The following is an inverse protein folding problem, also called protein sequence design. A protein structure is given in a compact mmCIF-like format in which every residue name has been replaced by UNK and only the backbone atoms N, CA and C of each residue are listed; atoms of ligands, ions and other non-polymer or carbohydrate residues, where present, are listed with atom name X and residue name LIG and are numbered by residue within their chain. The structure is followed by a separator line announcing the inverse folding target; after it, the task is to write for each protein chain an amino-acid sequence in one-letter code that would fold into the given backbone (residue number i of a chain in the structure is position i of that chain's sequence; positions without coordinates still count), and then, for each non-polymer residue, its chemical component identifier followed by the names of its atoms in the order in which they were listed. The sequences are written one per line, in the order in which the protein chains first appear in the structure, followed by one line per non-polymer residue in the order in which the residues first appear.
data_IF_918653600610
#
_entry.id   IF_918653600610
#
_cell.length_a   1.000
_cell.length_b   1.000
_cell.length_c   1.000
_cell.angle_alpha   90.00
_cell.angle_beta   90.00
_cell.angle_gamma   90.00
#
_symmetry.space_group_name_H-M   'P 1'
#
loop_
_entity.id
_entity.type
_entity.pdbx_description
1 polymer ?
#
# COMPACT_ATOMS: atom_id res chain seq x y z
N UNK A 1 -19.94 25.81 -13.89
CA UNK A 1 -21.17 26.37 -14.85
C UNK A 1 -21.93 25.40 -15.58
N UNK A 2 -23.32 25.06 -15.00
CA UNK A 2 -23.68 23.24 -15.54
C UNK A 2 -24.33 24.28 -16.80
N UNK A 3 -24.69 23.61 -17.87
CA UNK A 3 -25.33 23.95 -18.71
C UNK A 3 -26.13 23.06 -19.34
N UNK A 4 -27.91 23.56 -20.03
CA UNK A 4 -28.50 22.97 -20.14
C UNK A 4 -28.86 22.26 -21.75
N UNK A 5 -28.97 21.52 -22.13
CA UNK A 5 -29.18 20.77 -23.41
C UNK A 5 -30.31 19.70 -23.46
N UNK A 6 -31.87 20.12 -24.32
CA UNK A 6 -32.95 19.64 -24.73
C UNK A 6 -32.50 18.50 -25.97
N UNK A 7 -32.68 17.19 -25.88
CA UNK A 7 -32.79 16.42 -26.76
C UNK A 7 -34.12 15.84 -26.80
N UNK A 8 -34.92 16.15 -27.47
CA UNK A 8 -36.32 15.43 -27.65
C UNK A 8 -37.54 15.14 -26.23
N UNK A 9 -37.43 16.01 -25.38
CA UNK A 9 -37.76 16.21 -24.04
C UNK A 9 -37.07 15.71 -23.02
N UNK A 10 -35.93 15.13 -23.48
CA UNK A 10 -34.80 14.24 -22.45
C UNK A 10 -33.74 15.28 -22.49
N UNK A 11 -33.16 15.93 -21.09
CA UNK A 11 -32.84 16.47 -20.29
C UNK A 11 -31.39 16.40 -20.19
N UNK A 12 -29.99 17.02 -21.22
CA UNK A 12 -28.58 16.61 -20.66
C UNK A 12 -27.91 17.97 -19.87
N UNK A 13 -27.03 17.88 -18.77
CA UNK A 13 -26.54 18.57 -17.99
C UNK A 13 -24.97 18.66 -18.39
N UNK A 14 -24.59 19.66 -18.94
CA UNK A 14 -23.03 19.59 -19.26
C UNK A 14 -22.09 20.25 -18.07
N UNK A 15 -20.89 19.89 -17.73
CA UNK A 15 -20.40 21.05 -17.00
C UNK A 15 -18.97 20.77 -17.13
N UNK A 16 -17.77 21.64 -16.69
CA UNK A 16 -16.62 21.44 -16.55
C UNK A 16 -15.71 21.00 -15.54
N UNK A 17 -15.00 20.26 -14.70
CA UNK A 17 -14.49 19.35 -14.00
C UNK A 17 -12.68 19.41 -14.07
N UNK A 18 -11.90 19.89 -13.63
CA UNK A 18 -10.39 19.76 -13.98
C UNK A 18 -10.12 20.09 -15.59
N UNK A 19 -10.74 21.18 -15.82
CA UNK A 19 -10.83 21.45 -17.48
C UNK A 19 -11.07 20.19 -18.11
N UNK A 20 -11.94 19.75 -17.85
CA UNK A 20 -12.69 17.97 -18.84
C UNK A 20 -13.80 18.56 -18.72
N UNK A 21 -14.64 18.85 -20.05
CA UNK A 21 -16.18 18.41 -19.85
C UNK A 21 -16.62 17.05 -19.45
N UNK A 22 -18.12 17.39 -18.79
CA UNK A 22 -18.06 16.39 -17.93
C UNK A 22 -20.09 16.40 -18.20
N UNK A 23 -20.79 15.39 -18.75
CA UNK A 23 -22.15 15.01 -19.21
C UNK A 23 -22.64 13.74 -18.39
N UNK A 24 -24.25 14.76 -17.91
CA UNK A 24 -25.19 13.18 -17.79
C UNK A 24 -25.98 13.59 -18.22
N UNK A 25 -27.08 12.81 -18.53
CA UNK A 25 -28.90 12.77 -18.62
C UNK A 25 -29.50 13.00 -17.53
N UNK A 26 -30.18 13.57 -17.23
CA UNK A 26 -31.40 14.27 -15.93
C UNK A 26 -32.66 13.12 -16.28
N UNK A 27 -32.80 13.05 -17.59
CA UNK A 27 -33.84 11.92 -18.54
C UNK A 27 -35.72 12.76 -18.97
N UNK A 28 -36.21 12.70 -19.08
CA UNK A 28 -37.64 13.29 -19.41
C UNK A 28 -37.82 13.66 -17.84
N UNK A 29 -38.04 14.84 -17.70
CA UNK A 29 -38.82 16.00 -16.84
C UNK A 29 -39.13 17.55 -17.54
N UNK A 30 -39.13 18.20 -15.97
CA UNK A 30 -39.91 19.38 -17.05
C UNK A 30 -38.32 20.52 -17.07
N UNK A 31 -39.03 21.53 -17.93
CA UNK A 31 -37.43 22.67 -17.82
C UNK A 31 -37.22 22.60 -16.44
N UNK A 32 -38.17 23.27 -15.64
CA UNK A 32 -37.55 23.86 -14.50
C UNK A 32 -37.13 22.97 -13.58
N UNK A 33 -37.22 21.49 -13.67
CA UNK A 33 -36.69 20.59 -12.73
C UNK A 33 -35.45 20.27 -13.34
N UNK A 34 -34.78 20.66 -14.79
CA UNK A 34 -34.01 19.72 -15.16
C UNK A 34 -32.65 21.30 -15.24
N UNK A 35 -33.71 22.80 -14.74
CA UNK A 35 -32.91 24.03 -14.09
C UNK A 35 -32.40 24.11 -12.54
N UNK A 36 -33.47 23.55 -12.33
CA UNK A 36 -33.22 23.32 -10.67
C UNK A 36 -31.72 22.73 -10.44
N UNK A 37 -31.87 21.09 -10.96
CA UNK A 37 -30.61 20.17 -11.40
C UNK A 37 -29.44 20.95 -11.85
N UNK A 38 -29.50 21.56 -12.80
CA UNK A 38 -28.06 22.16 -13.44
C UNK A 38 -27.46 23.24 -12.18
N UNK A 39 -28.63 24.09 -11.54
CA UNK A 39 -28.04 25.23 -10.52
C UNK A 39 -28.06 24.22 -9.33
N UNK A 40 -28.14 23.02 -8.93
CA UNK A 40 -27.74 22.17 -7.91
C UNK A 40 -26.14 21.81 -8.12
N UNK A 41 -25.80 21.28 -9.53
CA UNK A 41 -24.32 21.16 -9.80
C UNK A 41 -23.42 22.26 -9.38
N UNK A 42 -24.17 23.18 -10.36
CA UNK A 42 -22.98 24.11 -10.22
C UNK A 42 -22.91 24.51 -8.75
N UNK A 43 -23.31 24.84 -7.53
CA UNK A 43 -23.65 24.76 -6.33
C UNK A 43 -22.63 24.10 -6.20
N UNK A 44 -22.56 22.59 -5.93
CA UNK A 44 -21.68 21.35 -5.61
C UNK A 44 -20.28 21.71 -6.14
N UNK A 45 -20.15 22.00 -7.40
CA UNK A 45 -18.89 22.53 -8.21
C UNK A 45 -18.39 23.63 -7.46
N UNK A 46 -19.23 24.68 -7.35
CA UNK A 46 -18.23 25.68 -6.43
C UNK A 46 -17.92 25.58 -5.31
N UNK A 47 -18.38 24.66 -4.30
CA UNK A 47 -18.07 23.71 -2.91
C UNK A 47 -17.32 23.13 -3.21
N UNK A 48 -17.03 22.31 -3.99
CA UNK A 48 -15.64 21.59 -4.46
C UNK A 48 -14.06 22.16 -4.51
N UNK A 49 -14.83 23.03 -5.09
CA UNK A 49 -13.58 24.40 -5.58
C UNK A 49 -13.22 25.43 -4.52
N UNK A 50 -14.21 25.46 -3.53
CA UNK A 50 -13.41 26.20 -2.55
C UNK A 50 -13.31 25.21 -1.74
N UNK A 51 -13.09 24.19 -1.69
CA UNK A 51 -12.69 22.97 -0.34
C UNK A 51 -13.43 22.80 0.54
N UNK A 52 -15.06 23.65 0.55
CA UNK A 52 -16.08 23.47 1.60
C UNK A 52 -16.35 22.07 1.77
N UNK A 53 -16.15 21.36 0.05
CA UNK A 53 -16.97 19.57 0.20
C UNK A 53 -15.52 19.34 -0.06
N UNK A 54 -15.57 17.77 -0.27
CA UNK A 54 -14.12 16.78 -1.15
C UNK A 54 -15.11 15.44 -1.98
N UNK A 55 -14.65 15.46 -2.82
CA UNK A 55 -15.11 14.40 -3.73
C UNK A 55 -14.52 13.24 -3.25
N UNK A 56 -15.07 12.02 -2.51
CA UNK A 56 -14.64 10.58 -1.49
C UNK A 56 -13.52 10.02 -2.88
N UNK A 57 -12.79 9.49 -1.91
CA UNK A 57 -11.87 8.71 -2.54
C UNK A 57 -12.74 7.61 -3.58
N UNK A 58 -12.25 7.23 -5.38
CA UNK A 58 -13.00 6.50 -5.38
C UNK A 58 -14.11 6.85 -6.67
N UNK A 59 -14.47 7.39 -6.43
CA UNK A 59 -15.94 8.44 -6.77
C UNK A 59 -16.03 9.26 -7.87
N UNK A 60 -16.54 8.77 -9.04
CA UNK A 60 -16.45 9.92 -9.93
C UNK A 60 -17.74 10.60 -9.99
N UNK A 61 -16.93 11.98 -10.22
CA UNK A 61 -17.36 13.53 -10.24
C UNK A 61 -19.27 13.16 -11.16
N UNK A 62 -19.12 12.67 -12.16
CA UNK A 62 -20.43 12.57 -12.82
C UNK A 62 -21.63 11.97 -11.87
N UNK A 63 -21.24 10.56 -11.24
CA UNK A 63 -21.69 9.85 -10.70
C UNK A 63 -22.03 11.01 -9.01
N UNK A 64 -21.04 11.82 -8.57
CA UNK A 64 -21.31 12.23 -6.81
C UNK A 64 -22.29 13.66 -7.36
N UNK A 65 -22.05 14.56 -8.40
CA UNK A 65 -23.28 15.78 -8.88
C UNK A 65 -24.42 14.77 -9.49
N UNK A 66 -25.07 14.06 -10.27
CA UNK A 66 -26.07 13.00 -10.35
C UNK A 66 -26.75 12.72 -9.07
N UNK A 67 -25.80 12.18 -8.04
CA UNK A 67 -26.59 12.28 -6.90
C UNK A 67 -26.40 12.85 -5.53
N UNK A 68 -26.37 13.91 -6.18
CA UNK A 68 -26.66 15.32 -4.96
C UNK A 68 -25.11 15.36 -4.34
N UNK A 69 -24.12 14.93 -4.28
CA UNK A 69 -23.32 14.41 -3.28
C UNK A 69 -23.79 13.37 -2.15
N UNK A 70 -25.02 12.91 -2.13
CA UNK A 70 -25.50 11.99 -1.71
C UNK A 70 -25.06 10.41 -2.44
N UNK A 71 -23.93 9.47 -1.75
CA UNK A 71 -23.45 8.53 -2.53
C UNK A 71 -24.44 7.28 -2.06
N UNK A 72 -25.33 6.93 -2.54
CA UNK A 72 -26.28 5.95 -2.10
C UNK A 72 -25.14 4.61 -1.76
N UNK A 73 -25.38 4.44 -0.35
CA UNK A 73 -24.42 2.91 0.45
C UNK A 73 -24.36 1.98 -0.18
N UNK A 74 -25.33 1.54 -1.66
CA UNK A 74 -25.52 0.59 -2.60
C UNK A 74 -23.97 0.48 -3.38
N UNK A 75 -23.30 1.08 -3.80
CA UNK A 75 -21.82 1.21 -4.30
C UNK A 75 -20.30 1.46 -3.49
N UNK A 76 -20.57 1.40 -2.07
CA UNK A 76 -19.37 0.26 -1.66
C UNK A 76 -19.28 -1.03 -1.76
N UNK A 77 -18.79 -1.33 -1.76
CA UNK A 77 -18.06 -2.69 -1.49
C UNK A 77 -18.44 -3.48 -0.53
N UNK A 78 -19.45 -4.46 -0.28
CA UNK A 78 -19.91 -4.61 0.51
C UNK A 78 -19.00 -4.32 2.05
N UNK A 79 -18.96 -3.43 3.13
CA UNK A 79 -17.56 -4.10 3.80
C UNK A 79 -17.34 -5.16 4.83
N UNK A 80 -16.87 -6.17 4.83
CA UNK A 80 -17.58 -7.30 5.49
C UNK A 80 -18.28 -7.16 7.02
N UNK A 81 -18.88 -7.12 7.26
CA UNK A 81 -19.70 -7.37 8.75
C UNK A 81 -18.84 -7.81 9.51
N UNK A 82 -17.49 -7.60 9.39
CA UNK A 82 -16.70 -8.28 10.88
C UNK A 82 -15.45 -7.46 10.60
N UNK A 83 -14.95 -7.46 12.27
CA UNK A 83 -13.45 -6.21 12.16
C UNK A 83 -12.65 -6.82 11.36
N UNK A 84 -12.02 -5.73 10.50
CA UNK A 84 -11.22 -6.27 9.11
C UNK A 84 -9.85 -7.05 10.29
N UNK A 85 -9.36 -7.91 9.22
CA UNK A 85 -8.54 -9.31 10.21
C UNK A 85 -7.08 -8.59 8.91
N UNK A 86 -6.13 -9.18 9.59
CA UNK A 86 -4.50 -9.32 9.15
C UNK A 86 -5.17 -9.71 7.52
N UNK A 87 -5.80 -11.07 7.26
CA UNK A 87 -5.73 -11.72 5.85
C UNK A 87 -6.90 -10.71 5.45
N UNK A 88 -7.63 -9.97 5.84
CA UNK A 88 -8.38 -9.06 4.68
C UNK A 88 -7.55 -8.11 4.52
N UNK A 89 -6.68 -7.19 5.11
CA UNK A 89 -5.70 -6.28 4.37
C UNK A 89 -4.98 -7.00 3.46
N UNK A 90 -3.99 -8.02 3.84
CA UNK A 90 -2.97 -9.23 2.97
C UNK A 90 -3.83 -9.45 1.31
N UNK A 91 -5.20 -9.61 1.31
CA UNK A 91 -5.62 -9.80 0.56
C UNK A 91 -5.67 -9.21 -0.63
N UNK A 92 -6.85 -8.07 0.14
CA UNK A 92 -7.01 -6.74 -0.91
C UNK A 92 -5.66 -5.85 -1.18
N UNK A 93 -4.32 -5.99 -0.16
CA UNK A 93 -3.37 -5.21 -0.42
C UNK A 93 -2.87 -5.90 -2.09
N UNK A 94 -2.74 -7.33 -2.47
CA UNK A 94 -2.01 -7.97 -2.79
C UNK A 94 -2.88 -7.68 -4.31
N UNK A 95 -3.92 -7.62 -4.18
CA UNK A 95 -5.42 -7.83 -5.22
C UNK A 95 -4.81 -6.92 -6.08
N UNK A 96 -4.53 -5.25 -4.97
CA UNK A 96 -4.20 -4.10 -5.94
C UNK A 96 -3.26 -3.92 -6.34
N UNK A 97 -1.90 -4.25 -5.62
CA UNK A 97 -0.72 -4.15 -6.25
C UNK A 97 -0.29 -5.16 -7.35
N UNK A 98 -0.93 -6.42 -7.10
CA UNK A 98 -0.47 -7.46 -7.92
C UNK A 98 0.13 -7.50 -9.64
N UNK A 99 -0.52 -6.51 -10.16
CA UNK A 99 -0.23 -5.53 -11.41
C UNK A 99 0.79 -4.87 -11.63
N UNK A 100 0.84 -4.13 -10.68
CA UNK A 100 1.58 -2.97 -10.44
C UNK A 100 3.23 -3.20 -10.36
N UNK A 101 3.42 -3.91 -9.29
CA UNK A 101 4.67 -4.67 -8.72
C UNK A 101 5.52 -5.60 -9.26
N UNK A 102 7.04 -5.35 -9.94
CA UNK A 102 7.64 -6.36 -10.29
C UNK A 102 7.54 -7.52 -9.26
N UNK A 103 7.64 -8.94 -10.03
CA UNK A 103 7.30 -9.97 -9.85
C UNK A 103 8.15 -10.82 -8.14
N UNK A 104 9.16 -10.22 -8.33
CA UNK A 104 10.32 -10.69 -7.15
C UNK A 104 9.62 -10.04 -6.05
N UNK A 105 9.31 -7.98 -6.05
CA UNK A 105 8.96 -7.70 -4.86
C UNK A 105 7.54 -8.31 -4.51
N UNK A 106 6.46 -8.83 -5.59
CA UNK A 106 5.10 -9.67 -4.95
C UNK A 106 5.83 -10.68 -4.15
N UNK A 107 6.25 -11.43 -4.74
CA UNK A 107 6.79 -12.91 -3.92
C UNK A 107 7.28 -11.93 -2.63
N UNK A 108 7.97 -11.37 -2.56
CA UNK A 108 9.01 -10.93 -1.13
C UNK A 108 7.10 -10.31 -0.41
N UNK A 109 6.85 -10.02 -0.77
CA UNK A 109 5.60 -9.40 -0.20
C UNK A 109 4.39 -10.65 0.39
N UNK A 110 3.91 -11.62 -0.35
CA UNK A 110 3.51 -12.80 0.14
C UNK A 110 3.97 -13.53 0.86
N UNK A 111 5.17 -13.40 1.05
CA UNK A 111 6.32 -14.43 1.98
C UNK A 111 6.23 -13.38 3.50
N UNK A 112 5.87 -11.99 3.21
CA UNK A 112 6.41 -11.32 4.64
C UNK A 112 4.64 -11.29 5.15
N UNK A 113 3.75 -11.26 4.45
CA UNK A 113 2.77 -11.71 5.00
C UNK A 113 1.85 -13.19 5.28
N UNK A 114 3.03 -13.92 5.00
CA UNK A 114 2.52 -15.71 5.12
C UNK A 114 3.16 -15.83 6.94
N UNK A 115 4.29 -15.01 6.83
CA UNK A 115 4.93 -15.24 8.72
C UNK A 115 4.31 -14.38 9.42
N UNK A 116 3.89 -12.86 9.18
CA UNK A 116 2.77 -12.42 9.94
C UNK A 116 1.04 -13.18 9.99
N UNK A 117 0.38 -13.88 9.54
CA UNK A 117 -0.26 -14.94 9.32
C UNK A 117 -0.26 -16.10 9.88
N UNK A 118 0.94 -16.60 10.26
CA UNK A 118 1.58 -17.69 10.97
C UNK A 118 1.38 -17.38 12.26
N UNK A 119 2.18 -16.19 12.45
CA UNK A 119 2.25 -16.04 14.14
C UNK A 119 1.60 -15.07 14.83
N UNK A 120 0.47 -14.30 14.10
CA UNK A 120 -0.51 -13.58 14.51
C UNK A 120 -1.88 -14.34 14.30
N UNK A 121 -1.92 -14.81 13.42
CA UNK A 121 -3.25 -15.54 12.74
C UNK A 121 -3.89 -14.93 11.93
N UNK A 122 -4.31 -15.50 10.27
CA UNK A 122 -5.40 -14.77 9.93
C UNK A 122 -6.70 -14.03 10.11
N UNK A 123 -6.91 -14.58 11.01
CA UNK A 123 -8.37 -13.61 11.61
C UNK A 123 -7.78 -12.40 12.60
N UNK A 124 -6.57 -12.24 13.00
CA UNK A 124 -6.58 -11.36 13.85
C UNK A 124 -7.02 -9.61 13.50
N UNK A 125 -7.66 -9.04 14.52
CA UNK A 125 -7.99 -7.95 14.29
C UNK A 125 -7.05 -6.83 13.93
N UNK A 126 -6.71 -6.20 12.38
CA UNK A 126 -5.83 -5.66 12.59
C UNK A 126 -5.59 -4.23 12.94
N UNK A 127 -7.12 -3.82 13.23
CA UNK A 127 -7.26 -2.55 14.05
C UNK A 127 -6.60 -2.51 15.42
N UNK A 128 -6.68 -3.98 16.07
CA UNK A 128 -6.07 -3.76 17.04
C UNK A 128 -4.73 -4.23 17.36
N UNK A 129 -4.00 -4.03 16.25
CA UNK A 129 -2.44 -4.28 16.08
C UNK A 129 -1.43 -3.08 16.75
N UNK A 130 -0.79 -4.04 18.08
CA UNK A 130 -0.20 -3.35 18.94
C UNK A 130 1.07 -2.80 19.06
N UNK A 131 2.08 -2.08 19.32
CA UNK A 131 3.24 -1.98 19.69
C UNK A 131 3.98 -3.41 20.44
N UNK A 132 3.53 -3.95 20.77
CA UNK A 132 3.39 -5.47 21.89
C UNK A 132 3.48 -6.46 21.01
N UNK A 133 2.08 -6.30 19.81
CA UNK A 133 2.13 -7.44 18.87
C UNK A 133 3.84 -7.82 17.91
N UNK A 134 3.63 -6.85 18.00
CA UNK A 134 5.24 -5.98 16.69
C UNK A 134 5.92 -6.45 17.71
N UNK A 135 6.08 -6.16 18.51
CA UNK A 135 7.45 -6.41 19.48
C UNK A 135 8.12 -7.99 19.80
N UNK A 136 6.60 -8.70 20.03
CA UNK A 136 6.04 -10.13 19.93
C UNK A 136 6.36 -10.90 18.86
N UNK A 137 6.09 -10.65 17.82
CA UNK A 137 6.17 -10.60 16.35
C UNK A 137 7.48 -10.99 15.94
N UNK A 138 8.75 -9.61 16.16
CA UNK A 138 10.17 -9.76 16.04
C UNK A 138 10.86 -10.84 17.16
N UNK A 139 10.58 -10.70 18.68
CA UNK A 139 11.14 -11.68 19.26
C UNK A 139 11.25 -12.68 18.70
N UNK A 140 9.62 -13.48 18.32
CA UNK A 140 9.46 -14.85 17.93
C UNK A 140 10.20 -14.98 16.51
N UNK A 141 10.39 -14.52 15.56
CA UNK A 141 11.15 -13.85 14.21
C UNK A 141 12.27 -14.08 14.57
N UNK A 142 13.53 -13.49 15.27
CA UNK A 142 14.47 -13.61 16.00
C UNK A 142 15.13 -14.98 15.92
N UNK A 143 14.36 -16.11 16.84
CA UNK A 143 14.65 -17.07 17.16
C UNK A 143 14.21 -18.04 16.17
N UNK A 144 13.77 -17.73 14.72
CA UNK A 144 13.79 -18.55 12.98
C UNK A 144 15.35 -18.28 13.21
N UNK A 145 15.34 -20.13 11.89
CA UNK A 145 16.45 -19.81 11.46
C UNK A 145 16.50 -19.33 10.00
N UNK A 146 17.58 -18.31 9.75
CA UNK A 146 17.93 -17.97 8.08
C UNK A 146 18.68 -19.19 7.46
N UNK A 147 19.16 -19.40 6.54
CA UNK A 147 19.99 -19.81 4.97
C UNK A 147 21.10 -20.46 5.51
N UNK A 148 21.83 -19.35 6.88
CA UNK A 148 23.18 -19.78 6.83
C UNK A 148 23.57 -19.16 8.65
N UNK A 149 21.99 -19.64 9.51
CA UNK A 149 22.43 -19.49 10.59
C UNK A 149 20.75 -18.51 11.42
N UNK A 150 21.28 -18.55 12.14
CA UNK A 150 19.91 -17.33 13.25
C UNK A 150 19.85 -15.99 11.90
N UNK A 151 18.49 -15.69 11.77
CA UNK A 151 17.45 -14.60 11.24
C UNK A 151 17.99 -13.42 11.84
N UNK A 152 18.60 -12.83 10.05
CA UNK A 152 19.12 -11.83 9.99
C UNK A 152 17.78 -10.68 10.63
N UNK A 153 18.18 -9.73 11.65
CA UNK A 153 17.76 -8.72 12.16
C UNK A 153 17.11 -7.54 10.91
N UNK A 154 17.69 -7.52 9.82
CA UNK A 154 17.10 -6.77 8.78
C UNK A 154 16.30 -7.53 7.91
N UNK A 155 15.88 -8.76 8.28
CA UNK A 155 14.52 -9.23 7.77
C UNK A 155 13.63 -9.67 8.04
N UNK A 156 13.64 -9.37 9.55
CA UNK A 156 12.78 -8.90 10.40
C UNK A 156 12.21 -7.76 10.08
N UNK A 157 13.21 -6.20 9.82
CA UNK A 157 12.80 -5.29 9.50
C UNK A 157 11.99 -4.89 8.43
N UNK A 158 12.28 -5.64 7.05
CA UNK A 158 11.32 -5.64 6.08
C UNK A 158 10.37 -5.92 6.26
N UNK A 159 9.93 -7.48 6.92
CA UNK A 159 8.89 -7.62 7.33
C UNK A 159 8.28 -6.65 7.81
N UNK A 160 8.61 -6.00 9.22
CA UNK A 160 7.26 -4.92 9.70
C UNK A 160 7.36 -3.54 8.33
N UNK A 161 8.53 -3.11 7.58
CA UNK A 161 8.47 -2.16 6.80
C UNK A 161 7.52 -2.16 5.82
N UNK A 162 7.01 -4.16 5.48
CA UNK A 162 6.15 -4.09 4.50
C UNK A 162 4.92 -4.17 5.19
N UNK A 163 4.59 -4.91 6.42
CA UNK A 163 3.42 -4.11 7.03
C UNK A 163 3.35 -3.08 7.41
N UNK A 164 3.94 -2.22 7.45
CA UNK A 164 3.91 -0.45 7.67
C UNK A 164 3.19 0.21 6.65
N UNK A 165 3.70 -0.33 5.14
CA UNK A 165 3.31 -0.08 3.65
C UNK A 165 1.91 -0.67 3.11
N UNK A 166 2.02 -1.61 3.80
CA UNK A 166 0.43 -2.15 3.62
C UNK A 166 -0.56 -1.08 4.54
N UNK A 167 -0.48 -0.86 6.18
CA UNK A 167 -1.28 -0.13 6.67
C UNK A 167 -1.58 1.17 6.18
N UNK A 168 -0.29 1.82 5.49
CA UNK A 168 -0.59 3.01 5.16
C UNK A 168 -1.44 3.21 4.16
N UNK A 169 -1.44 2.18 3.02
CA UNK A 169 -2.09 2.00 2.42
C UNK A 169 -4.04 2.03 2.85
N UNK A 170 -3.65 0.59 3.93
CA UNK A 170 -5.37 0.82 4.57
C UNK A 170 -5.71 1.62 5.07
N UNK A 171 -5.09 2.89 5.81
CA UNK A 171 -5.84 3.78 6.24
C UNK A 171 -6.31 4.89 4.88
N UNK A 172 -5.81 4.87 3.92
CA UNK A 172 -6.27 5.40 2.31
C UNK A 172 -7.62 5.05 2.48
N UNK A 173 -7.56 3.92 2.07
CA UNK A 173 -8.66 2.66 1.58
C UNK A 173 -9.46 2.70 3.35
N UNK A 174 -9.43 3.48 4.18
CA UNK A 174 -10.69 3.08 5.21
C UNK A 174 -10.75 1.82 5.69
N UNK A 175 -9.42 1.19 5.49
CA UNK A 175 -9.62 -0.58 6.66
C UNK A 175 -9.17 -0.47 8.11
N UNK A 176 -8.46 0.65 7.85
CA UNK A 176 -7.58 0.64 9.49
C UNK A 176 -7.24 2.06 9.41
N UNK A 177 -7.17 2.81 10.67
CA UNK A 177 -6.61 4.38 11.21
C UNK A 177 -5.91 4.51 12.04
N UNK A 178 -5.52 5.58 12.30
CA UNK A 178 -4.19 5.90 12.69
C UNK A 178 -2.91 5.58 12.60
N UNK A 179 -1.44 5.50 13.36
CA UNK A 179 -0.49 5.96 12.86
C UNK A 179 -0.30 4.34 13.00
N UNK A 180 0.68 3.93 12.30
CA UNK A 180 1.27 2.09 12.60
C UNK A 180 2.66 2.19 13.93
N UNK A 181 1.62 1.33 14.77
CA UNK A 181 2.34 1.35 15.91
C UNK A 181 4.07 0.65 15.96
N UNK A 182 4.88 1.31 15.10
CA UNK A 182 6.16 1.03 14.89
C UNK A 182 7.33 1.47 15.87
N UNK A 183 6.45 2.72 16.51
CA UNK A 183 7.64 3.53 17.31
C UNK A 183 8.21 2.54 18.37
N UNK A 184 9.46 2.08 18.70
CA UNK A 184 10.04 1.81 19.90
C UNK A 184 10.38 -0.13 19.72
N UNK A 185 9.98 -0.10 18.21
CA UNK A 185 10.47 -1.48 18.35
C UNK A 185 12.24 -1.88 18.59
N UNK A 186 12.44 -2.63 19.37
CA UNK A 186 13.96 -3.31 19.19
C UNK A 186 14.06 -4.87 19.05
N UNK A 187 15.21 -4.41 18.23
CA UNK A 187 15.93 -5.37 17.02
C UNK A 187 16.80 -6.28 17.69
N UNK A 188 17.34 -7.75 17.26
CA UNK A 188 18.32 -8.10 17.95
C UNK A 188 19.84 -7.45 17.33
N UNK A 189 20.82 -7.36 17.95
CA UNK A 189 22.18 -7.57 17.61
C UNK A 189 22.12 -7.65 16.28
N UNK A 190 22.76 -6.48 15.10
CA UNK A 190 22.93 -7.74 14.00
C UNK A 190 24.94 -7.62 14.24
N UNK A 191 25.20 -8.76 13.41
CA UNK A 191 26.68 -8.73 13.33
C UNK A 191 26.83 -8.15 12.21
N UNK A 192 27.46 -7.01 12.32
CA UNK A 192 27.78 -5.93 11.23
C UNK A 192 28.21 -6.57 10.19
N UNK A 193 28.10 -6.33 8.95
CA UNK A 193 28.64 -7.06 7.48
C UNK A 193 30.35 -6.81 7.28
N UNK A 194 31.16 -7.37 7.20
CA UNK A 194 32.38 -6.87 6.82
C UNK A 194 32.65 -6.45 5.89
N UNK A 195 32.93 -4.70 5.20
CA UNK A 195 33.52 -3.76 4.55
C UNK A 195 33.43 -4.97 3.27
N UNK A 196 33.48 -4.16 2.14
CA UNK A 196 33.88 -5.04 1.19
C UNK A 196 35.50 -5.10 1.14
N UNK A 197 35.31 -6.44 0.26
CA UNK A 197 37.09 -6.79 0.05
C UNK A 197 37.59 -7.91 -0.54
N UNK A 198 38.45 -7.47 -1.34
CA UNK A 198 39.24 -8.40 -2.72
C UNK A 198 39.31 -9.94 -2.34
N UNK A 199 39.00 -10.67 -3.59
CA UNK A 199 39.69 -12.18 -2.87
C UNK A 199 40.84 -12.22 -2.53
N UNK A 200 41.49 -11.42 -2.58
CA UNK A 200 43.22 -11.35 -2.00
C UNK A 200 43.19 -11.34 -0.40
N UNK A 201 42.04 -10.34 -0.60
CA UNK A 201 42.12 -9.63 1.25
C UNK A 201 41.02 -10.63 2.18
N UNK A 202 40.46 -11.23 1.48
CA UNK A 202 39.20 -12.22 1.67
C UNK A 202 40.65 -13.77 2.11
N UNK A 203 40.92 -14.18 1.07
CA UNK A 203 42.18 -15.39 1.33
C UNK A 203 42.95 -15.05 2.40
N UNK A 204 43.53 -13.86 2.37
CA UNK A 204 44.64 -13.51 3.60
C UNK A 204 43.60 -13.40 4.57
N UNK A 205 42.53 -13.29 5.20
CA UNK A 205 41.81 -13.39 6.37
C UNK A 205 41.44 -14.74 7.20
N UNK A 206 41.15 -15.72 5.57
CA UNK A 206 40.78 -16.98 6.21
C UNK A 206 42.17 -17.72 6.02
N UNK A 207 42.95 -17.34 5.60
CA UNK A 207 44.80 -18.18 6.27
C UNK A 207 44.71 -18.67 7.70
N UNK A 208 44.18 -19.52 8.15
CA UNK A 208 44.58 -19.81 9.13
C UNK A 208 43.27 -20.08 10.46
N UNK A 209 42.24 -19.70 9.91
CA UNK A 209 40.72 -20.31 10.44
C UNK A 209 40.15 -21.03 10.06
N UNK A 210 39.09 -21.48 11.37
CA UNK A 210 38.49 -22.68 11.12
C UNK A 210 37.24 -22.39 9.94
N UNK A 211 36.34 -23.43 9.27
CA UNK A 211 35.39 -23.10 8.32
C UNK A 211 34.29 -22.25 8.44
N UNK A 212 34.27 -22.30 10.19
CA UNK A 212 32.37 -21.63 10.09
C UNK A 212 32.29 -19.95 9.91
N UNK A 213 33.60 -19.83 9.39
CA UNK A 213 33.55 -18.05 9.52
C UNK A 213 33.96 -17.61 8.09
N UNK A 214 34.09 -18.95 6.96
CA UNK A 214 34.58 -18.12 5.79
C UNK A 214 33.09 -17.46 4.81
N UNK A 215 32.02 -18.07 4.63
CA UNK A 215 31.33 -17.83 4.16
C UNK A 215 30.69 -15.94 4.07
N UNK A 216 30.43 -15.69 5.58
CA UNK A 216 30.26 -14.54 5.35
C UNK A 216 30.80 -13.35 5.04
N UNK A 217 32.58 -13.92 5.06
CA UNK A 217 33.23 -13.08 4.42
C UNK A 217 33.54 -12.69 2.78
N UNK A 218 32.89 -14.28 2.08
CA UNK A 218 32.96 -14.39 0.87
C UNK A 218 31.74 -13.53 0.28
N UNK A 219 30.76 -12.95 1.61
CA UNK A 219 29.37 -12.19 0.93
C UNK A 219 29.78 -10.77 0.95
N UNK A 220 31.15 -10.34 1.37
CA UNK A 220 31.67 -9.04 0.96
C UNK A 220 32.82 -8.58 -0.38
N UNK A 221 32.87 -10.28 -1.00
CA UNK A 221 33.52 -9.95 -2.46
C UNK A 221 33.39 -9.09 -3.00
N UNK A 222 34.37 -7.89 -3.94
CA UNK A 222 34.52 -7.03 -4.27
C UNK A 222 35.57 -7.54 -5.56
N UNK A 223 34.37 -7.93 -6.73
CA UNK A 223 34.79 -8.46 -7.93
C UNK A 223 35.72 -7.09 -8.67
N UNK A 224 36.82 -7.09 -8.59
CA UNK A 224 37.31 -6.25 -10.18
C UNK A 224 37.42 -6.51 -11.08
N UNK A 225 36.76 -5.97 -11.71
CA UNK A 225 37.14 -5.61 -13.56
C UNK A 225 38.55 -6.09 -13.48
N UNK A 226 38.83 -7.11 -14.56
CA UNK A 226 39.94 -6.76 -15.25
C UNK A 226 39.96 -6.17 -16.57
N UNK A 227 40.27 -5.04 -16.71
CA UNK A 227 40.10 -4.23 -17.80
C UNK A 227 41.27 -4.91 -18.84
N UNK A 228 40.32 -5.55 -20.20
CA UNK A 228 40.97 -6.32 -20.59
C UNK A 228 41.84 -5.37 -21.61
N UNK A 229 43.08 -4.87 -21.62
CA UNK A 229 43.86 -3.93 -22.50
C UNK A 229 43.84 -4.09 -24.18
N UNK A 230 42.69 -4.21 -24.57
CA UNK A 230 42.49 -4.68 -26.17
C UNK A 230 44.12 -4.14 -27.00
N UNK A 231 44.45 -5.24 -27.42
CA UNK A 231 45.26 -5.02 -28.32
C UNK A 231 45.08 -5.20 -29.68
#
# INVERSE_FOLDING_TARGET
MASLQNRNGSYRILFDYQRKQRTFTVGRVSEAEARAKADQVDYLLMRLSQGLLALPAGIDIVAFVRHDGIIPASRQAPIPRGEPTLAGLRNRYIETHGASLEHHTMRGIRRHFRHFCGLLGEGFPIRKLSLADLQGYVDRRARARGRRGPLNPATIEKEIVTLRTAWNWGVRMQIVSGRYPYDGLRYPKADEKPPFQTRVEIERQLAGRTAGRADEVWEALYLTLRRSSGS
#
